data_IF_671438682066
#
_entry.id   IF_671438682066
#
_cell.length_a   1.000
_cell.length_b   1.000
_cell.length_c   1.000
_cell.angle_alpha   90.00
_cell.angle_beta   90.00
_cell.angle_gamma   90.00
#
_symmetry.space_group_name_H-M   'P 1'
#
loop_
_entity.id
_entity.type
_entity.pdbx_description
1 polymer ?
#
# COMPACT_ATOMS: atom_id res chain seq x y z
N UNK A 1 9.04 -16.89 1.46
CA UNK A 1 8.40 -16.05 1.03
C UNK A 1 7.66 -15.37 2.49
N UNK A 2 7.83 -14.26 2.32
CA UNK A 2 7.11 -13.45 3.43
C UNK A 2 6.17 -12.90 2.71
N UNK A 3 4.91 -12.74 3.74
CA UNK A 3 3.20 -12.97 3.14
C UNK A 3 2.75 -12.02 4.41
N UNK A 4 2.46 -10.76 4.12
CA UNK A 4 2.00 -10.04 4.78
C UNK A 4 -0.06 -10.18 4.88
N UNK A 5 -0.63 -10.77 5.31
CA UNK A 5 -2.02 -10.92 5.27
C UNK A 5 -2.89 -9.23 5.64
N UNK A 6 -3.18 -8.64 4.85
CA UNK A 6 -4.29 -7.90 4.38
C UNK A 6 -5.56 -7.82 5.19
N UNK A 7 -6.25 -7.52 5.95
CA UNK A 7 -7.92 -8.10 6.85
C UNK A 7 -8.18 -8.43 5.52
N UNK A 8 -9.32 -9.84 5.89
CA UNK A 8 -10.02 -10.21 4.96
C UNK A 8 -9.30 -10.81 3.67
N UNK A 9 -8.09 -11.04 3.63
CA UNK A 9 -6.92 -12.36 2.90
C UNK A 9 -7.39 -13.64 3.57
N UNK A 10 -7.76 -14.33 2.11
CA UNK A 10 -7.90 -16.14 2.46
C UNK A 10 -6.41 -16.38 2.32
N UNK A 11 -6.08 -16.46 3.77
CA UNK A 11 -4.00 -17.33 3.39
C UNK A 11 -4.53 -19.15 3.46
N UNK A 12 -5.52 -19.82 4.31
CA UNK A 12 -6.09 -20.88 4.95
C UNK A 12 -5.01 -21.44 3.79
N UNK A 13 -5.03 -22.03 2.48
CA UNK A 13 -4.29 -22.51 1.35
C UNK A 13 -2.80 -22.70 1.73
N UNK A 14 -2.55 -22.32 2.11
CA UNK A 14 -0.96 -21.39 2.07
C UNK A 14 -0.33 -21.24 3.81
N UNK A 15 -0.89 -22.01 4.31
CA UNK A 15 -0.65 -21.58 6.09
C UNK A 15 0.11 -22.70 6.47
N UNK A 16 0.42 -23.73 5.53
CA UNK A 16 1.03 -25.56 5.64
C UNK A 16 2.70 -25.38 4.64
N UNK A 17 2.71 -24.43 4.12
CA UNK A 17 4.18 -24.58 3.14
C UNK A 17 5.22 -23.77 3.71
N UNK A 18 6.31 -24.47 4.09
CA UNK A 18 7.37 -24.17 4.62
C UNK A 18 7.75 -22.82 3.73
N UNK A 19 7.69 -22.95 3.07
CA UNK A 19 8.46 -21.87 2.13
C UNK A 19 7.64 -20.49 2.26
N UNK A 20 6.43 -20.46 2.84
CA UNK A 20 5.65 -19.05 3.62
C UNK A 20 5.37 -18.83 4.68
N UNK A 21 6.22 -17.57 4.95
CA UNK A 21 6.19 -17.22 6.56
C UNK A 21 5.26 -16.15 6.40
N UNK A 22 4.31 -16.17 7.30
CA UNK A 22 3.48 -15.14 7.30
C UNK A 22 3.75 -13.76 8.65
N UNK A 23 3.66 -12.50 7.88
CA UNK A 23 3.84 -11.80 8.96
C UNK A 23 2.76 -11.22 10.20
N UNK A 24 3.12 -10.89 11.27
CA UNK A 24 2.80 -10.03 12.38
C UNK A 24 2.93 -8.91 12.02
N UNK A 25 2.07 -7.81 11.63
CA UNK A 25 2.61 -6.58 11.04
C UNK A 25 1.34 -5.87 11.30
N UNK A 26 1.50 -4.42 11.66
CA UNK A 26 0.14 -3.58 12.33
C UNK A 26 -0.53 -3.17 10.86
N UNK A 27 -1.96 -3.29 11.16
CA UNK A 27 -2.71 -2.44 10.05
C UNK A 27 -2.44 -1.43 9.30
N UNK A 28 -2.30 -2.24 8.17
CA UNK A 28 -1.55 -0.40 6.99
C UNK A 28 -3.35 -0.53 5.78
N UNK A 29 -4.00 0.65 5.97
CA UNK A 29 -5.02 0.76 5.55
C UNK A 29 -4.77 1.62 4.28
N UNK A 30 -3.76 1.57 3.77
CA UNK A 30 -3.09 2.13 2.17
C UNK A 30 -3.12 1.54 1.13
N UNK A 31 -3.49 2.11 -0.31
CA UNK A 31 -3.09 1.21 -1.53
C UNK A 31 -2.32 2.30 -2.10
N UNK A 32 -1.96 1.93 -3.36
CA UNK A 32 -1.70 2.61 -4.68
C UNK A 32 -2.96 3.03 -5.63
N UNK A 33 -3.98 2.30 -5.44
CA UNK A 33 -4.96 3.08 -5.95
C UNK A 33 -5.60 3.94 -5.22
N UNK A 34 -5.62 3.80 -3.58
CA UNK A 34 -6.47 4.92 -3.45
C UNK A 34 -5.17 6.45 -3.43
N UNK A 35 -4.73 6.04 -3.61
CA UNK A 35 -3.24 7.73 -3.30
C UNK A 35 -3.90 7.96 -4.77
N UNK A 36 -3.70 7.14 -5.76
CA UNK A 36 -3.54 8.10 -7.28
C UNK A 36 -4.99 8.52 -7.72
N UNK A 37 -6.17 7.76 -6.62
CA UNK A 37 -7.58 8.22 -6.96
C UNK A 37 -7.58 9.64 -6.38
N UNK A 38 -6.66 9.66 -4.88
CA UNK A 38 -6.80 11.47 -4.51
C UNK A 38 -6.31 12.19 -5.06
N UNK A 39 -5.20 11.67 -6.17
CA UNK A 39 -4.38 12.83 -6.62
C UNK A 39 -4.88 13.34 -7.75
N UNK A 40 -5.60 12.08 -8.45
CA UNK A 40 -6.94 12.69 -9.40
C UNK A 40 -7.79 13.72 -8.86
N UNK A 41 -8.55 13.24 -7.87
CA UNK A 41 -9.34 14.22 -7.56
C UNK A 41 -8.67 15.28 -6.81
N UNK A 42 -7.62 16.24 -7.02
CA UNK A 42 -6.83 17.22 -5.99
C UNK A 42 -7.50 16.97 -4.47
N UNK A 43 -7.00 15.50 -3.95
CA UNK A 43 -7.09 15.37 -2.89
C UNK A 43 -5.92 15.49 -2.31
N UNK A 44 -5.21 15.87 -0.97
CA UNK A 44 -3.91 15.71 -0.07
C UNK A 44 -3.94 14.55 0.32
N UNK A 45 -2.39 13.87 -0.25
CA UNK A 45 -2.29 12.94 0.29
C UNK A 45 -0.76 12.90 1.32
N UNK A 46 -0.50 13.63 2.32
CA UNK A 46 0.38 14.41 3.27
C UNK A 46 -0.52 12.98 4.31
N UNK A 47 0.98 12.99 4.78
CA UNK A 47 0.95 11.52 5.48
C UNK A 47 0.62 10.64 5.39
N UNK A 48 0.08 10.14 4.24
CA UNK A 48 0.25 8.79 3.72
C UNK A 48 1.61 8.05 2.69
N UNK A 49 2.27 9.59 2.17
CA UNK A 49 3.43 9.50 1.29
C UNK A 49 5.14 10.37 2.47
N UNK A 50 6.18 9.91 2.23
CA UNK A 50 7.15 10.91 2.54
C UNK A 50 6.87 11.95 1.44
N UNK A 51 7.43 13.22 1.91
CA UNK A 51 7.27 14.42 1.26
C UNK A 51 8.14 14.16 0.38
N UNK A 52 9.09 13.62 -0.21
CA UNK A 52 10.00 13.50 -1.20
C UNK A 52 9.02 12.77 -2.40
N UNK A 53 8.56 11.75 -2.01
CA UNK A 53 7.87 11.28 -3.03
C UNK A 53 6.55 12.29 -3.37
N UNK A 54 5.52 12.95 -2.45
CA UNK A 54 4.73 13.58 -3.41
C UNK A 54 5.29 14.76 -4.08
N UNK A 55 6.70 15.29 -3.52
CA UNK A 55 7.58 16.62 -4.08
C UNK A 55 7.25 15.79 -5.93
N UNK A 56 8.20 14.47 -5.50
CA UNK A 56 8.38 14.16 -7.05
C UNK A 56 7.37 14.00 -8.31
N UNK A 57 6.48 13.08 -7.03
CA UNK A 57 4.62 13.09 -7.82
C UNK A 57 4.30 14.37 -8.84
N UNK A 58 4.27 15.42 -8.12
CA UNK A 58 4.21 17.13 -8.07
C UNK A 58 5.00 17.78 -9.40
N UNK A 59 6.18 17.22 -9.35
CA UNK A 59 7.30 17.77 -10.32
C UNK A 59 7.08 17.10 -11.40
N UNK A 60 6.48 15.87 -11.58
CA UNK A 60 6.52 15.09 -12.83
C UNK A 60 4.91 15.02 -13.28
N UNK A 61 4.34 15.94 -12.43
CA UNK A 61 2.70 15.62 -13.00
C UNK A 61 2.06 14.24 -12.85
N UNK A 62 2.48 13.48 -12.20
CA UNK A 62 1.77 12.15 -12.59
C UNK A 62 0.73 11.97 -11.40
N UNK A 63 -0.36 10.83 -12.01
CA UNK A 63 -1.08 10.98 -11.69
C UNK A 63 -2.82 12.11 -11.68
N UNK A 64 -2.56 13.04 -12.35
CA UNK A 64 -3.18 14.10 -12.72
C UNK A 64 -4.07 13.56 -13.74
#
# INVERSE_FOLDING_TARGET
IYVYPRPGAQVKEWENYPSITFTNTPLMEISSTFIRKAIKENKSVQFFLPDSVINFIDGKGMYK
#
